data_IF_229036391122
#
_entry.id   IF_229036391122
#
_cell.length_a   1.000
_cell.length_b   1.000
_cell.length_c   1.000
_cell.angle_alpha   90.00
_cell.angle_beta   90.00
_cell.angle_gamma   90.00
#
_symmetry.space_group_name_H-M   'P 1'
#
loop_
_entity.id
_entity.type
_entity.pdbx_description
1 polymer ?
#
# COMPACT_ATOMS: atom_id res chain seq x y z
N UNK A 1 8.20 -10.72 18.38
CA UNK A 1 7.05 -11.08 16.53
C UNK A 1 5.67 -10.31 16.97
N UNK A 2 5.26 -9.70 16.12
CA UNK A 2 4.12 -9.10 15.82
C UNK A 2 3.85 -8.92 14.09
N UNK A 3 2.30 -9.22 13.74
CA UNK A 3 1.54 -8.62 12.43
C UNK A 3 0.86 -7.77 13.00
N UNK A 4 0.91 -6.59 11.99
CA UNK A 4 0.00 -5.67 11.62
C UNK A 4 0.01 -4.75 10.08
N UNK A 5 -0.99 -4.14 10.22
CA UNK A 5 -1.47 -3.64 8.68
C UNK A 5 -0.65 -2.67 8.03
N UNK A 6 0.02 -2.43 7.38
CA UNK A 6 0.87 -1.10 6.96
C UNK A 6 0.72 -1.09 5.48
N UNK A 7 0.23 0.36 5.18
CA UNK A 7 0.79 0.59 3.92
C UNK A 7 1.89 0.51 3.12
N UNK A 8 1.65 -0.03 1.93
CA UNK A 8 2.88 -0.45 1.43
C UNK A 8 2.80 0.52 0.00
N UNK A 9 4.11 0.96 -0.69
CA UNK A 9 3.96 1.60 -1.59
C UNK A 9 5.02 0.81 -2.29
N UNK A 10 4.23 0.31 -3.49
CA UNK A 10 5.14 -0.73 -5.05
C UNK A 10 5.12 0.65 -6.07
N UNK A 11 6.48 -0.09 -6.27
CA UNK A 11 6.93 0.67 -7.34
C UNK A 11 6.96 -0.13 -8.52
N UNK A 12 6.24 0.75 -9.84
CA UNK A 12 6.04 -0.40 -11.00
C UNK A 12 6.76 -0.17 -11.70
N UNK A 13 8.26 -0.41 -12.64
CA UNK A 13 9.05 0.46 -13.58
C UNK A 13 8.74 -0.52 -15.35
N UNK A 14 8.88 0.70 -15.84
CA UNK A 14 8.56 -0.10 -17.48
C UNK A 14 9.31 0.88 -18.41
N UNK A 15 9.68 0.06 -19.64
CA UNK A 15 10.42 1.02 -20.49
C UNK A 15 9.78 1.95 -21.55
N UNK A 16 9.50 2.75 -21.34
CA UNK A 16 8.72 3.64 -22.94
C UNK A 16 9.76 3.72 -24.00
N UNK A 17 9.15 2.78 -24.69
CA UNK A 17 9.42 3.05 -26.27
C UNK A 17 9.54 4.17 -27.01
N UNK A 18 8.92 4.83 -26.70
CA UNK A 18 8.97 6.43 -27.39
C UNK A 18 9.76 7.28 -27.16
N UNK A 19 9.80 7.13 -25.53
CA UNK A 19 10.95 8.58 -25.04
C UNK A 19 12.23 7.53 -25.02
N UNK A 20 12.45 6.48 -25.18
CA UNK A 20 13.47 5.50 -24.39
C UNK A 20 13.77 5.96 -23.19
N UNK A 21 13.29 6.08 -21.95
CA UNK A 21 13.71 6.52 -20.91
C UNK A 21 12.88 5.11 -19.63
N UNK A 22 13.53 4.99 -18.74
CA UNK A 22 13.01 3.79 -17.94
C UNK A 22 11.60 5.04 -17.00
N UNK A 23 10.44 4.63 -17.00
CA UNK A 23 9.53 5.20 -15.88
C UNK A 23 9.00 4.21 -14.94
N UNK A 24 8.53 4.74 -14.09
CA UNK A 24 8.11 4.45 -12.88
C UNK A 24 6.55 4.74 -12.58
N UNK A 25 5.79 4.15 -11.73
CA UNK A 25 4.32 4.44 -11.57
C UNK A 25 4.33 3.70 -10.03
N UNK A 26 3.26 4.28 -9.10
CA UNK A 26 3.64 3.78 -7.50
C UNK A 26 1.99 3.36 -7.30
N UNK A 27 1.82 2.28 -6.67
CA UNK A 27 0.36 2.00 -6.19
C UNK A 27 0.68 1.41 -4.82
N UNK A 28 -0.18 1.69 -4.34
CA UNK A 28 -0.35 2.03 -2.68
C UNK A 28 -1.34 0.56 -2.66
N UNK A 29 -0.92 -0.06 -1.38
CA UNK A 29 -1.89 -1.47 -0.77
C UNK A 29 -2.08 -1.22 0.63
N UNK A 30 -2.95 -1.87 1.72
CA UNK A 30 -2.78 -2.34 2.72
C UNK A 30 -1.95 -4.01 2.80
N UNK A 31 -0.79 -4.08 3.25
CA UNK A 31 -0.31 -5.43 3.85
C UNK A 31 -0.52 -5.88 4.86
N UNK A 32 -0.33 -6.86 5.31
CA UNK A 32 0.21 -7.35 6.84
C UNK A 32 1.88 -7.79 6.71
N UNK A 33 2.41 -6.69 7.50
CA UNK A 33 3.81 -6.62 8.23
C UNK A 33 4.05 -6.99 9.28
N UNK A 34 4.82 -8.37 8.91
CA UNK A 34 5.88 -9.03 10.06
C UNK A 34 7.15 -8.44 10.97
N UNK A 35 6.96 -8.20 11.87
CA UNK A 35 8.19 -7.30 12.79
C UNK A 35 9.05 -8.46 13.34
N UNK A 36 10.27 -7.89 13.34
CA UNK A 36 11.09 -8.58 14.40
C UNK A 36 11.26 -8.07 15.72
N UNK A 37 12.06 -8.38 16.81
CA UNK A 37 12.20 -8.35 17.86
C UNK A 37 12.63 -6.61 18.24
N UNK A 38 12.65 -6.24 17.57
CA UNK A 38 13.09 -4.72 17.48
C UNK A 38 12.42 -4.00 16.87
N UNK A 39 11.27 -4.41 16.26
CA UNK A 39 10.27 -3.07 15.20
C UNK A 39 10.75 -2.99 14.03
N UNK A 40 11.88 -4.01 13.24
CA UNK A 40 12.01 -3.63 11.79
C UNK A 40 10.98 -5.12 11.44
N UNK A 41 10.53 -3.78 9.82
CA UNK A 41 9.59 -5.03 9.14
C UNK A 41 10.85 -5.49 8.49
N UNK A 42 10.75 -7.14 8.68
CA UNK A 42 11.29 -8.18 7.59
C UNK A 42 10.62 -8.96 6.39
N UNK A 43 9.43 -9.05 6.49
CA UNK A 43 8.48 -9.58 5.37
C UNK A 43 7.00 -9.07 5.60
N UNK A 44 6.06 -8.92 4.71
CA UNK A 44 5.06 -8.52 4.06
C UNK A 44 4.34 -9.67 3.55
N UNK A 45 2.85 -9.57 3.15
CA UNK A 45 2.59 -10.54 2.49
C UNK A 45 2.74 -10.14 0.57
N UNK A 46 2.91 -11.47 0.27
CA UNK A 46 2.58 -10.91 -1.24
C UNK A 46 2.05 -10.18 -2.08
N UNK A 47 0.52 -9.71 -1.33
CA UNK A 47 -0.58 -9.47 -2.13
C UNK A 47 -1.01 -8.16 -0.88
N UNK A 48 -1.61 -7.17 -1.26
CA UNK A 48 -2.62 -6.32 -0.70
C UNK A 48 -3.85 -7.26 -0.16
N UNK A 49 -4.00 -6.95 1.25
CA UNK A 49 -5.31 -8.08 1.88
C UNK A 49 -6.08 -7.05 1.79
N UNK A 50 -7.54 -7.03 1.66
CA UNK A 50 -8.62 -7.10 2.08
C UNK A 50 -9.37 -6.92 3.74
N UNK A 51 -10.53 -6.53 3.98
CA UNK A 51 -11.08 -6.66 5.15
C UNK A 51 -11.84 -8.06 5.15
N UNK A 52 -11.47 -9.09 5.94
CA UNK A 52 -12.27 -9.99 6.05
C UNK A 52 -13.10 -10.60 7.11
N UNK A 53 -14.19 -11.58 7.59
CA UNK A 53 -14.57 -12.38 8.53
C UNK A 53 -15.58 -12.93 8.35
N UNK A 54 -15.72 -14.05 9.16
CA UNK A 54 -17.23 -14.71 8.96
C UNK A 54 -18.89 -14.22 9.03
N UNK A 55 -18.66 -13.03 9.72
CA UNK A 55 -19.53 -12.32 10.46
C UNK A 55 -19.63 -10.35 9.72
N UNK A 56 -20.44 -9.96 9.76
CA UNK A 56 -20.49 -8.69 9.15
C UNK A 56 -19.90 -7.62 10.53
N UNK A 57 -19.45 -8.31 12.05
CA UNK A 57 -18.97 -7.53 12.89
C UNK A 57 -18.06 -7.56 12.73
N UNK A 58 -17.63 -8.96 12.28
CA UNK A 58 -15.72 -9.26 12.37
C UNK A 58 -15.05 -8.28 11.11
N UNK A 59 -16.24 -8.35 9.71
CA UNK A 59 -15.67 -7.72 8.95
C UNK A 59 -15.60 -6.15 8.91
N UNK A 60 -15.98 -5.69 10.24
CA UNK A 60 -16.08 -4.36 10.33
C UNK A 60 -14.99 -3.99 11.22
N UNK A 61 -14.71 -4.96 12.62
CA UNK A 61 -13.34 -4.92 13.11
C UNK A 61 -12.22 -4.86 11.89
N UNK A 62 -12.13 -5.75 11.57
CA UNK A 62 -11.11 -5.83 10.29
C UNK A 62 -10.56 -4.66 9.60
N UNK A 63 -11.74 -3.99 9.29
CA UNK A 63 -11.88 -2.89 8.43
C UNK A 63 -11.36 -1.73 9.33
N UNK A 64 -11.34 -1.68 10.70
CA UNK A 64 -11.11 -0.63 11.54
C UNK A 64 -9.83 -0.71 12.09
N UNK A 65 -9.52 -2.28 11.89
CA UNK A 65 -7.63 -2.44 12.46
C UNK A 65 -7.08 -2.27 11.16
N UNK A 66 -7.50 -2.16 9.84
CA UNK A 66 -6.47 -1.78 8.69
C UNK A 66 -6.89 -0.53 8.29
N UNK A 67 -7.81 0.56 9.11
CA UNK A 67 -7.73 1.87 8.92
C UNK A 67 -6.43 2.35 10.02
N UNK A 68 -5.90 1.07 11.30
CA UNK A 68 -4.64 2.14 11.97
C UNK A 68 -3.53 2.29 11.15
N UNK A 69 -3.35 1.30 9.88
CA UNK A 69 -2.28 1.46 8.90
C UNK A 69 -2.08 3.13 8.32
N UNK A 70 -2.87 3.91 8.20
CA UNK A 70 -3.22 5.18 8.04
C UNK A 70 -2.48 6.03 8.95
N UNK A 71 -2.41 5.68 10.62
CA UNK A 71 -1.48 6.44 11.39
C UNK A 71 -0.31 6.24 11.25
N UNK A 72 0.43 5.47 10.56
CA UNK A 72 1.59 4.76 10.05
C UNK A 72 1.95 5.24 8.90
N UNK A 73 3.78 5.32 9.19
CA UNK A 73 4.74 5.98 7.87
C UNK A 73 4.39 4.59 6.75
N UNK A 74 4.61 5.63 5.52
CA UNK A 74 4.32 4.38 4.56
C UNK A 74 5.37 3.80 4.21
N UNK A 75 5.51 2.15 4.11
CA UNK A 75 6.58 1.41 3.27
C UNK A 75 6.68 1.41 2.16
N UNK A 76 7.83 0.99 1.96
CA UNK A 76 8.89 1.11 0.40
C UNK A 76 9.18 -0.16 0.30
N UNK A 77 8.22 -1.36 -0.67
CA UNK A 77 8.72 -2.56 -1.04
C UNK A 77 9.66 -3.10 -1.40
N UNK A 78 10.54 -2.48 -1.91
CA UNK A 78 12.06 -2.54 -2.58
C UNK A 78 13.28 -2.42 -1.34
N UNK A 79 12.25 -1.27 0.14
CA UNK A 79 13.49 -1.80 1.43
C UNK A 79 12.72 -2.98 2.58
N UNK A 80 11.97 -3.85 1.75
CA UNK A 80 11.76 -4.58 3.23
C UNK A 80 12.90 -6.41 2.80
N UNK A 81 13.13 -6.94 3.80
CA UNK A 81 13.32 -6.46 4.95
C UNK A 81 13.86 -5.00 5.20
N UNK A 82 13.86 -4.32 6.23
CA UNK A 82 14.20 -3.24 6.74
C UNK A 82 15.43 -3.02 7.05
N UNK A 83 16.40 -2.01 6.73
CA UNK A 83 17.89 -1.68 7.28
C UNK A 83 18.03 -2.22 8.99
N UNK A 84 18.61 -3.27 9.29
CA UNK A 84 19.02 -3.58 10.58
C UNK A 84 17.74 -4.72 11.29
N UNK A 85 17.07 -5.30 10.22
CA UNK A 85 15.99 -6.54 10.31
C UNK A 85 16.94 -7.76 10.72
N UNK A 86 16.77 -8.50 11.83
CA UNK A 86 17.19 -9.66 11.82
C UNK A 86 16.81 -10.73 11.17
N UNK A 87 17.27 -10.94 9.97
CA UNK A 87 16.42 -12.54 9.10
C UNK A 87 16.50 -13.58 9.55
N UNK A 88 17.99 -14.16 11.14
CA UNK A 88 17.53 -15.16 11.68
C UNK A 88 16.44 -15.43 12.13
N UNK A 89 15.27 -14.59 12.50
CA UNK A 89 13.60 -14.34 13.23
C UNK A 89 13.06 -15.00 11.86
N UNK A 90 13.21 -14.72 11.06
CA UNK A 90 12.27 -15.13 9.87
C UNK A 90 12.46 -16.37 8.75
N UNK A 91 13.47 -17.36 9.04
CA UNK A 91 13.46 -18.15 8.86
C UNK A 91 12.88 -19.22 9.37
N UNK A 92 11.43 -18.84 10.35
CA UNK A 92 11.00 -20.33 11.28
C UNK A 92 9.41 -19.86 10.49
N UNK A 93 8.95 -18.44 9.23
CA UNK A 93 8.27 -18.79 9.04
C UNK A 93 7.28 -19.55 7.66
N UNK A 94 8.52 -20.06 7.24
CA UNK A 94 7.92 -20.91 6.56
C UNK A 94 7.48 -22.17 6.54
N UNK A 95 6.32 -22.78 7.62
CA UNK A 95 5.80 -23.66 7.89
C UNK A 95 4.28 -23.36 7.85
N UNK A 96 3.55 -22.52 7.25
CA UNK A 96 2.06 -22.58 7.19
C UNK A 96 1.90 -22.88 5.41
N UNK A 97 1.19 -23.83 5.43
CA UNK A 97 0.73 -24.80 4.41
C UNK A 97 0.08 -23.77 3.56
N UNK A 98 0.34 -23.18 2.51
CA UNK A 98 -0.70 -22.45 1.74
C UNK A 98 -1.29 -23.36 0.90
N UNK A 99 -3.05 -23.44 1.38
CA UNK A 99 -3.22 -23.88 0.36
C UNK A 99 -4.05 -22.54 -0.43
N UNK A 100 -3.69 -22.80 -1.64
CA UNK A 100 -3.47 -21.92 -2.60
C UNK A 100 -4.96 -21.58 -2.33
N UNK A 101 -5.70 -20.21 -2.24
CA UNK A 101 -6.77 -19.56 -2.69
C UNK A 101 -6.59 -19.12 -3.71
N UNK A 102 -6.93 -19.75 -4.86
CA UNK A 102 -6.73 -19.46 -5.89
C UNK A 102 -6.19 -17.99 -6.85
N UNK A 103 -4.77 -17.68 -6.79
CA UNK A 103 -4.28 -16.75 -6.97
C UNK A 103 -4.79 -16.46 -8.52
N UNK A 104 -5.16 -17.55 -9.28
CA UNK A 104 -5.32 -17.44 -10.57
C UNK A 104 -6.50 -16.42 -11.18
N UNK A 105 -7.43 -16.12 -9.88
CA UNK A 105 -8.02 -15.21 -10.33
C UNK A 105 -7.92 -13.63 -10.35
N UNK A 106 -6.98 -13.36 -9.74
CA UNK A 106 -6.70 -11.87 -9.32
C UNK A 106 -4.96 -11.61 -9.43
N UNK A 107 -4.73 -12.27 -10.12
CA UNK A 107 -3.40 -12.60 -11.00
C UNK A 107 -3.95 -11.79 -12.43
N UNK A 108 -4.44 -12.59 -13.33
CA UNK A 108 -5.34 -11.87 -14.31
C UNK A 108 -6.06 -10.94 -14.50
N UNK A 109 -6.54 -9.88 -13.36
CA UNK A 109 -7.08 -8.89 -13.11
C UNK A 109 -6.18 -7.69 -13.11
N UNK A 110 -5.03 -7.96 -11.99
CA UNK A 110 -4.00 -6.99 -11.88
C UNK A 110 -2.89 -6.92 -13.33
N UNK A 111 -2.69 -7.87 -13.94
CA UNK A 111 -1.58 -8.07 -15.20
C UNK A 111 -2.58 -7.16 -16.49
N UNK A 112 -3.93 -7.61 -16.25
CA UNK A 112 -4.74 -6.81 -17.61
C UNK A 112 -4.80 -5.09 -17.39
N UNK A 113 -5.02 -4.82 -16.44
CA UNK A 113 -5.05 -3.67 -15.66
C UNK A 113 -3.86 -2.72 -16.29
N UNK A 114 -2.62 -3.47 -15.58
CA UNK A 114 -1.30 -2.71 -15.65
C UNK A 114 -1.27 -2.56 -17.39
N UNK A 115 -1.41 -3.26 -18.16
CA UNK A 115 -1.36 -3.07 -19.68
C UNK A 115 -1.85 -2.30 -20.26
N UNK A 116 -3.33 -1.70 -19.74
CA UNK A 116 -4.44 -0.83 -20.35
C UNK A 116 -3.86 0.45 -19.69
N UNK A 117 -3.34 0.25 -18.74
CA UNK A 117 -2.51 1.71 -17.90
C UNK A 117 -1.21 1.40 -18.62
N UNK A 118 -0.65 1.05 -18.69
CA UNK A 118 0.97 1.41 -19.52
C UNK A 118 0.43 1.80 -21.45
N UNK A 119 -0.50 1.58 -21.74
CA UNK A 119 -0.55 2.09 -23.19
C UNK A 119 -1.44 3.61 -23.02
N UNK A 120 -2.09 3.67 -21.93
CA UNK A 120 -2.48 4.94 -21.65
C UNK A 120 -1.63 5.79 -21.60
N UNK A 121 -0.91 5.55 -20.23
CA UNK A 121 0.33 5.78 -19.96
C UNK A 121 0.91 6.76 -21.15
N UNK A 122 1.41 5.84 -22.18
CA UNK A 122 2.48 6.49 -23.33
C UNK A 122 2.14 7.23 -24.13
N UNK A 123 0.36 7.88 -23.95
CA UNK A 123 0.50 9.10 -24.92
C UNK A 123 0.20 10.26 -23.94
N UNK A 124 0.45 10.41 -22.49
CA UNK A 124 1.00 11.25 -21.77
C UNK A 124 1.92 12.28 -21.84
N UNK A 125 1.47 13.94 -21.92
CA UNK A 125 2.61 14.63 -22.00
C UNK A 125 3.34 14.88 -21.29
N UNK A 126 4.85 15.37 -20.98
CA UNK A 126 6.10 14.77 -19.99
C UNK A 126 5.30 16.17 -18.68
N UNK A 127 4.61 16.75 -19.12
CA UNK A 127 4.69 18.25 -17.90
C UNK A 127 3.09 17.76 -17.10
N UNK A 128 2.44 16.98 -17.65
CA UNK A 128 1.86 16.42 -17.04
C UNK A 128 1.84 15.29 -16.30
N UNK A 129 2.95 13.76 -16.51
CA UNK A 129 3.43 13.71 -15.54
C UNK A 129 4.05 14.03 -14.88
N UNK A 130 5.03 14.96 -14.50
CA UNK A 130 5.70 15.68 -13.74
C UNK A 130 4.75 16.34 -12.77
N UNK A 131 3.63 17.17 -13.27
CA UNK A 131 2.57 17.80 -12.18
C UNK A 131 1.89 16.39 -11.60
N UNK A 132 1.73 15.21 -12.03
CA UNK A 132 1.35 13.71 -11.43
C UNK A 132 2.12 13.38 -10.36
N UNK A 133 3.06 13.32 -10.62
CA UNK A 133 4.39 12.97 -9.84
C UNK A 133 4.73 13.88 -8.37
N UNK A 134 4.96 15.40 -8.75
CA UNK A 134 4.58 16.58 -7.81
C UNK A 134 3.14 16.15 -6.77
N UNK A 135 2.00 15.96 -7.41
CA UNK A 135 1.09 15.84 -6.56
C UNK A 135 1.15 14.40 -5.37
N UNK A 136 1.40 13.19 -5.99
CA UNK A 136 1.85 12.40 -5.01
C UNK A 136 2.78 12.71 -3.79
N UNK A 137 3.93 13.67 -4.36
CA UNK A 137 4.78 13.72 -3.53
C UNK A 137 3.98 14.96 -2.57
N UNK A 138 3.02 15.44 -2.34
CA UNK A 138 2.89 15.90 -1.62
C UNK A 138 1.50 15.53 -0.84
N UNK A 139 0.92 14.96 -1.58
CA UNK A 139 0.20 13.71 -0.87
C UNK A 139 0.89 13.06 0.52
N UNK A 140 1.47 11.99 0.05
CA UNK A 140 2.41 11.77 0.97
C UNK A 140 2.92 12.65 2.24
N UNK A 141 3.22 14.02 1.74
CA UNK A 141 3.72 14.81 2.79
C UNK A 141 2.34 15.13 3.35
N UNK A 142 1.36 15.07 3.29
CA UNK A 142 0.24 15.34 3.94
C UNK A 142 0.00 14.18 4.43
N UNK A 143 0.26 13.25 4.39
CA UNK A 143 0.35 11.75 5.28
C UNK A 143 0.77 11.99 6.40
N UNK A 144 2.35 12.09 6.06
CA UNK A 144 3.30 11.94 6.72
C UNK A 144 3.53 13.34 7.93
N UNK A 145 2.24 14.10 7.66
CA UNK A 145 2.58 15.26 8.67
C UNK A 145 0.90 15.82 9.55
N UNK A 146 0.29 14.49 8.72
CA UNK A 146 -1.42 15.09 9.36
C UNK A 146 -2.25 13.51 9.76
N UNK A 147 -1.75 12.39 9.50
CA UNK A 147 -2.09 11.01 9.80
C UNK A 147 -0.77 10.28 10.49
N UNK A 148 0.21 10.19 10.45
CA UNK A 148 1.12 9.68 10.94
C UNK A 148 1.52 10.14 12.40
N UNK A 149 1.02 9.32 13.38
CA UNK A 149 1.27 9.32 14.84
C UNK A 149 0.34 10.33 15.44
N UNK A 150 -1.03 9.76 14.90
CA UNK A 150 -2.46 10.21 15.21
C UNK A 150 -2.55 9.30 16.82
N UNK A 151 -3.15 9.88 17.44
CA UNK A 151 -2.81 8.93 19.28
C UNK A 151 -3.81 8.41 19.19
N UNK A 152 -5.08 8.33 18.73
CA UNK A 152 -6.09 7.03 18.59
C UNK A 152 -6.98 7.29 17.61
N UNK A 153 -7.41 5.90 17.34
CA UNK A 153 -8.11 5.44 16.03
C UNK A 153 -9.38 6.55 15.71
N UNK A 154 -9.99 6.69 16.74
CA UNK A 154 -11.14 7.58 16.48
C UNK A 154 -11.14 9.02 15.84
N UNK A 155 -9.73 9.60 16.36
CA UNK A 155 -9.60 10.84 15.48
C UNK A 155 -8.61 10.72 14.21
N UNK A 156 -7.82 9.86 14.03
CA UNK A 156 -7.38 8.92 12.56
C UNK A 156 -8.61 8.93 12.21
N UNK A 157 -9.46 8.43 12.15
CA UNK A 157 -10.75 7.77 11.17
C UNK A 157 -11.75 9.29 11.22
N UNK A 158 -12.10 10.36 11.79
CA UNK A 158 -12.83 11.41 11.71
C UNK A 158 -11.97 12.52 10.91
N UNK A 159 -10.54 12.49 11.00
CA UNK A 159 -9.43 12.94 10.10
C UNK A 159 -9.85 12.11 8.49
N UNK A 160 -9.16 10.87 8.62
CA UNK A 160 -9.89 10.76 6.91
C UNK A 160 -11.31 10.89 6.23
N UNK A 161 -12.24 10.63 7.43
CA UNK A 161 -13.60 11.02 6.83
C UNK A 161 -13.59 12.58 6.52
N UNK A 162 -12.99 13.34 7.05
CA UNK A 162 -13.00 14.80 6.52
C UNK A 162 -12.66 14.76 5.27
N UNK A 163 -11.35 14.69 5.40
CA UNK A 163 -10.92 14.99 4.18
C UNK A 163 -11.31 14.02 2.67
N UNK A 164 -12.08 13.09 3.04
CA UNK A 164 -12.93 12.43 1.68
C UNK A 164 -14.06 13.18 1.64
N UNK A 165 -14.78 13.52 2.85
CA UNK A 165 -15.94 14.67 2.58
C UNK A 165 -15.64 16.30 2.00
N UNK A 166 -14.51 16.44 2.16
CA UNK A 166 -13.78 17.65 1.94
C UNK A 166 -13.58 17.49 0.35
N UNK A 167 -13.23 16.30 -0.27
CA UNK A 167 -12.38 16.34 -1.83
C UNK A 167 -14.19 15.93 -2.44
N UNK A 168 -14.88 15.42 -1.47
CA UNK A 168 -16.33 15.32 -2.42
C UNK A 168 -17.00 16.60 -2.55
N UNK A 169 -17.37 17.19 -1.56
CA UNK A 169 -17.70 18.52 -1.91
C UNK A 169 -16.89 20.03 -2.71
N UNK A 170 -15.85 19.37 -3.18
CA UNK A 170 -15.00 20.01 -4.66
C UNK A 170 -15.69 19.58 -6.14
N UNK A 171 -16.33 18.30 -6.13
CA UNK A 171 -16.76 18.19 -7.24
C UNK A 171 -18.11 18.29 -7.45
N UNK A 172 -18.12 18.84 -8.13
CA UNK A 172 -19.95 19.40 -8.89
C UNK A 172 -20.71 18.75 -9.84
#
# INVERSE_FOLDING_TARGET
>A
MSWNYRIVRQKHTWFDERSHVERASYKYGIYEAFYDSEGHVGAITCDPVGPSGDTVQELRHAWVMMAEAFGQPILDDEMIPEPGCKQDEFNAVEDHEHEPIASDLYEDIWEEENEEWAEDNNTVDENVRLAWEQDRLAQEQIHQQEFVGVPTLNALIEKISAEYLAQHEQEP
#
